data_IF_288806939815
#
_entry.id   IF_288806939815
#
_cell.length_a   1.000
_cell.length_b   1.000
_cell.length_c   1.000
_cell.angle_alpha   90.00
_cell.angle_beta   90.00
_cell.angle_gamma   90.00
#
_symmetry.space_group_name_H-M   'P 1'
#
loop_
_entity.id
_entity.type
_entity.pdbx_description
1 polymer ?
#
# COMPACT_ATOMS: atom_id res chain seq x y z
N UNK A 1 3.90 -2.61 12.17
CA UNK A 1 3.73 -2.60 10.50
C UNK A 1 4.57 -4.00 10.09
N UNK A 2 4.64 -4.18 9.08
CA UNK A 2 5.13 -4.98 8.25
C UNK A 2 6.78 -4.97 7.86
N UNK A 3 7.39 -5.41 8.85
CA UNK A 3 9.05 -5.99 8.77
C UNK A 3 9.50 -6.19 7.35
N UNK A 4 10.43 -5.03 7.25
CA UNK A 4 11.16 -5.45 5.62
C UNK A 4 11.60 -6.95 5.81
N UNK A 5 11.38 -7.60 5.01
CA UNK A 5 11.88 -8.85 4.83
C UNK A 5 13.77 -8.58 4.16
N UNK A 6 14.25 -9.33 4.88
CA UNK A 6 15.88 -8.95 4.92
C UNK A 6 16.42 -9.55 3.83
N UNK A 7 17.23 -8.81 3.17
CA UNK A 7 17.31 -8.77 1.52
C UNK A 7 18.88 -9.72 1.47
N UNK A 8 18.93 -10.97 1.23
CA UNK A 8 19.47 -11.89 1.02
C UNK A 8 21.06 -11.69 -0.11
N UNK A 9 21.92 -12.59 -0.06
CA UNK A 9 23.08 -12.42 -0.95
C UNK A 9 23.22 -11.24 -1.62
N UNK A 10 23.45 -10.26 -0.52
CA UNK A 10 24.25 -9.06 -1.35
C UNK A 10 25.97 -9.45 -1.02
N UNK A 11 26.56 -9.00 -1.78
CA UNK A 11 27.84 -8.68 -1.78
C UNK A 11 28.35 -7.75 -1.93
N UNK A 12 29.24 -6.95 -1.21
CA UNK A 12 29.86 -5.51 -0.94
C UNK A 12 30.96 -5.27 -1.98
N UNK A 13 31.37 -6.42 -2.33
CA UNK A 13 32.29 -6.33 -3.68
C UNK A 13 31.90 -6.37 -5.07
N UNK A 14 30.93 -6.87 -5.48
CA UNK A 14 30.17 -7.05 -6.37
C UNK A 14 29.84 -5.49 -6.96
N UNK A 15 29.19 -5.12 -8.52
CA UNK A 15 29.02 -4.08 -8.77
C UNK A 15 27.92 -3.61 -8.38
N UNK A 16 27.33 -2.22 -8.01
CA UNK A 16 26.26 -1.67 -7.44
C UNK A 16 25.26 -2.37 -8.07
N UNK A 17 25.39 -2.67 -9.34
CA UNK A 17 23.98 -3.17 -10.34
C UNK A 17 23.55 -4.31 -9.83
N UNK A 18 24.33 -4.85 -9.72
CA UNK A 18 24.31 -6.49 -9.15
C UNK A 18 23.93 -6.39 -7.77
N UNK A 19 24.16 -6.11 -6.88
CA UNK A 19 22.98 -5.84 -5.81
C UNK A 19 21.77 -4.75 -5.78
N UNK A 20 21.69 -4.05 -6.52
CA UNK A 20 20.54 -3.23 -7.28
C UNK A 20 19.34 -3.94 -7.71
N UNK A 21 19.75 -5.36 -8.68
CA UNK A 21 18.89 -6.09 -9.35
C UNK A 21 18.52 -6.98 -8.25
N UNK A 22 19.33 -7.74 -7.30
CA UNK A 22 18.68 -8.23 -6.22
C UNK A 22 17.61 -7.61 -5.21
N UNK A 23 17.87 -6.18 -5.01
CA UNK A 23 17.13 -5.79 -3.85
C UNK A 23 16.01 -5.25 -4.51
N UNK A 24 15.48 -5.10 -6.31
CA UNK A 24 14.33 -4.61 -6.88
C UNK A 24 13.60 -5.98 -6.90
N UNK A 25 14.27 -6.75 -7.17
CA UNK A 25 13.60 -8.46 -7.29
C UNK A 25 13.13 -8.77 -5.51
N UNK A 26 13.61 -8.61 -4.70
CA UNK A 26 12.95 -9.10 -3.19
C UNK A 26 12.01 -7.52 -3.20
N UNK A 27 11.97 -6.37 -3.44
CA UNK A 27 10.48 -5.69 -3.94
C UNK A 27 9.91 -5.98 -4.35
N UNK A 28 9.86 -6.45 -5.72
CA UNK A 28 9.35 -6.67 -6.51
C UNK A 28 8.31 -8.11 -5.74
N UNK A 29 8.54 -9.18 -5.47
CA UNK A 29 8.31 -10.47 -4.81
C UNK A 29 7.30 -10.02 -3.38
N UNK A 30 8.19 -8.87 -2.75
CA UNK A 30 7.25 -8.71 -1.78
C UNK A 30 6.08 -7.62 -1.84
N UNK A 31 5.71 -7.07 -2.62
CA UNK A 31 4.59 -6.71 -3.36
C UNK A 31 3.85 -7.62 -3.60
N UNK A 32 4.25 -8.41 -4.60
CA UNK A 32 3.16 -9.27 -5.22
C UNK A 32 2.56 -10.40 -4.07
N UNK A 33 3.64 -10.77 -3.14
CA UNK A 33 3.30 -11.47 -1.78
C UNK A 33 1.62 -10.92 -1.39
N UNK A 34 1.32 -9.51 -1.06
CA UNK A 34 0.15 -8.78 -0.65
C UNK A 34 -0.79 -8.79 -1.64
N UNK A 35 -0.61 -9.58 -3.32
CA UNK A 35 -1.26 -9.36 -4.51
C UNK A 35 -3.05 -9.54 -4.29
N UNK A 36 -3.14 -10.71 -2.90
CA UNK A 36 -4.49 -10.80 -2.59
C UNK A 36 -5.56 -9.40 -2.06
N UNK A 37 -4.70 -8.24 -1.92
CA UNK A 37 -5.16 -7.14 -1.23
C UNK A 37 -5.85 -6.37 -2.29
N UNK A 38 -5.96 -6.80 -3.35
CA UNK A 38 -6.29 -6.18 -4.52
C UNK A 38 -8.39 -6.78 -4.85
N UNK A 39 -8.26 -8.10 -4.39
CA UNK A 39 -9.07 -8.97 -4.48
C UNK A 39 -10.12 -8.85 -3.23
N UNK A 40 -10.20 -8.28 -2.51
CA UNK A 40 -10.64 -8.66 -0.81
C UNK A 40 -10.99 -6.74 -0.24
N UNK A 41 -12.06 -6.22 -0.67
CA UNK A 41 -12.51 -5.16 -0.33
C UNK A 41 -12.07 -4.57 1.23
N UNK A 42 -12.44 -5.77 1.88
CA UNK A 42 -12.45 -5.48 3.59
C UNK A 42 -11.02 -5.89 3.94
N UNK A 43 -10.41 -6.49 3.24
CA UNK A 43 -8.40 -6.94 4.01
C UNK A 43 -7.91 -6.05 3.96
N UNK A 44 -7.92 -4.62 4.94
CA UNK A 44 -7.30 -3.17 4.82
C UNK A 44 -6.15 -3.43 5.56
N UNK A 45 -5.83 -4.43 6.02
CA UNK A 45 -4.26 -4.90 6.38
C UNK A 45 -3.54 -5.31 5.31
N UNK A 46 -3.90 -6.34 4.38
CA UNK A 46 -3.15 -6.37 3.33
C UNK A 46 -2.99 -5.54 1.88
N UNK A 47 -3.73 -4.43 2.85
CA UNK A 47 -4.27 -3.35 1.78
C UNK A 47 -2.80 -2.11 1.92
N UNK A 48 -2.76 -2.25 3.49
CA UNK A 48 -1.83 -1.25 3.75
C UNK A 48 -0.68 -1.76 3.92
N UNK A 49 -0.17 -3.24 4.07
CA UNK A 49 1.10 -3.70 3.83
C UNK A 49 1.25 -3.31 2.32
N UNK A 50 0.70 -3.89 0.86
CA UNK A 50 0.87 -3.69 -0.38
C UNK A 50 1.14 -2.35 -0.69
N UNK A 51 0.52 -1.17 -0.48
CA UNK A 51 0.77 0.40 -0.36
C UNK A 51 2.53 0.45 0.60
N UNK A 52 2.68 -0.28 1.82
CA UNK A 52 4.36 -0.23 1.93
C UNK A 52 4.81 -1.19 1.20
N UNK A 53 4.84 -2.09 0.44
CA UNK A 53 5.39 -2.36 -0.51
C UNK A 53 5.90 -1.88 -1.93
N UNK A 54 4.44 -0.92 -2.41
CA UNK A 54 4.81 -0.92 -3.49
C UNK A 54 5.80 0.91 -3.07
N UNK A 55 5.54 1.73 -2.15
CA UNK A 55 6.59 2.60 -1.51
C UNK A 55 7.99 1.82 -1.99
N UNK A 56 8.37 0.83 -1.07
CA UNK A 56 9.55 0.41 -1.01
C UNK A 56 10.20 -0.10 -2.63
N UNK A 57 9.46 -0.50 -3.41
CA UNK A 57 9.83 -0.96 -4.86
C UNK A 57 9.85 0.56 -5.87
N UNK A 58 9.06 1.03 -5.36
CA UNK A 58 8.86 2.63 -6.34
C UNK A 58 10.53 3.25 -5.58
N UNK A 59 10.63 3.29 -4.33
CA UNK A 59 12.03 4.28 -3.71
C UNK A 59 13.37 3.21 -4.64
N UNK A 60 13.15 2.02 -4.05
CA UNK A 60 13.97 1.25 -4.70
C UNK A 60 14.73 1.53 -6.45
N UNK A 61 13.44 1.39 -7.26
CA UNK A 61 13.91 1.81 -8.43
C UNK A 61 14.07 2.85 -8.92
N UNK A 62 14.12 4.13 -8.33
CA UNK A 62 13.83 5.65 -8.41
C UNK A 62 15.76 5.79 -7.50
N UNK A 63 15.86 4.92 -6.73
CA UNK A 63 17.40 5.31 -5.64
C UNK A 63 18.25 4.74 -7.17
N UNK A 64 18.11 3.09 -8.04
CA UNK A 64 19.05 2.71 -8.34
C UNK A 64 18.95 3.36 -9.93
N UNK A 65 17.82 3.88 -10.31
CA UNK A 65 17.90 4.45 -11.38
C UNK A 65 19.20 4.95 -12.77
N UNK A 66 20.01 4.81 -12.04
CA UNK A 66 21.56 5.28 -12.32
C UNK A 66 22.34 4.36 -12.88
N UNK A 67 21.92 2.71 -12.00
CA UNK A 67 22.79 1.51 -12.60
C UNK A 67 21.52 0.78 -12.99
N UNK A 68 20.49 0.38 -12.77
CA UNK A 68 19.46 0.01 -13.16
C UNK A 68 19.03 -0.53 -14.59
N UNK A 69 18.53 -0.98 -15.67
CA UNK A 69 18.51 -0.70 -16.99
C UNK A 69 17.19 0.03 -17.17
N UNK A 70 17.03 0.91 -17.78
CA UNK A 70 15.85 1.82 -18.22
C UNK A 70 14.91 1.22 -18.26
N UNK A 71 14.46 0.72 -19.04
CA UNK A 71 13.76 -0.26 -18.57
C UNK A 71 12.84 -1.10 -17.84
N UNK A 72 13.22 -1.08 -16.72
CA UNK A 72 12.75 -0.69 -15.26
C UNK A 72 11.72 0.35 -14.55
N UNK A 73 12.23 1.09 -15.32
CA UNK A 73 11.93 2.36 -14.90
C UNK A 73 10.16 2.81 -15.38
N UNK A 74 9.70 2.38 -16.60
CA UNK A 74 8.61 2.51 -17.24
C UNK A 74 7.72 2.07 -16.15
N UNK A 75 7.93 0.93 -15.13
CA UNK A 75 6.57 0.61 -14.30
C UNK A 75 6.98 1.86 -13.25
N UNK A 76 7.43 2.92 -13.26
CA UNK A 76 7.26 3.94 -12.03
C UNK A 76 5.89 4.88 -12.28
N UNK A 77 5.48 5.39 -13.82
CA UNK A 77 4.35 5.60 -13.28
C UNK A 77 2.81 4.97 -12.27
N UNK A 78 2.97 3.73 -12.85
CA UNK A 78 2.01 2.37 -12.17
C UNK A 78 2.48 2.62 -10.75
N UNK A 79 3.40 2.26 -10.64
CA UNK A 79 3.46 2.31 -9.39
C UNK A 79 3.11 3.67 -8.16
N UNK A 80 3.40 4.71 -8.68
CA UNK A 80 2.87 6.53 -8.36
C UNK A 80 1.73 6.59 -8.48
N UNK A 81 0.72 5.86 -9.52
CA UNK A 81 -0.74 5.45 -8.89
C UNK A 81 -0.86 4.83 -8.09
N UNK A 82 -0.60 3.51 -8.21
CA UNK A 82 -0.63 2.24 -6.97
C UNK A 82 -0.88 2.96 -5.73
N UNK A 83 0.12 3.83 -5.40
CA UNK A 83 0.69 4.27 -4.17
C UNK A 83 -0.17 5.75 -3.72
N UNK A 84 -0.91 6.49 -4.87
CA UNK A 84 -2.09 7.06 -5.10
C UNK A 84 -3.27 6.72 -4.24
N UNK A 85 -3.94 5.46 -5.27
CA UNK A 85 -4.37 4.77 -4.76
C UNK A 85 -4.71 3.99 -2.94
N UNK A 86 -3.67 3.62 -2.90
CA UNK A 86 -4.21 2.91 -1.86
C UNK A 86 -3.72 3.84 -0.49
N UNK A 87 -3.19 4.87 -1.21
CA UNK A 87 -2.96 6.00 0.09
C UNK A 87 -4.94 6.70 0.37
N UNK A 88 -5.56 6.80 -0.93
CA UNK A 88 -6.85 7.06 -0.92
C UNK A 88 -7.25 5.91 0.12
N UNK A 89 -7.17 4.91 0.10
CA UNK A 89 -8.21 3.43 1.10
C UNK A 89 -7.52 3.49 2.48
N UNK A 90 -6.30 3.89 2.57
CA UNK A 90 -6.39 4.15 3.31
C UNK A 90 -6.54 5.01 4.50
N UNK A 91 -6.75 6.44 3.74
CA UNK A 91 -7.03 7.63 5.02
C UNK A 91 -8.30 7.48 4.81
N UNK A 92 -8.98 6.75 4.27
CA UNK A 92 -10.85 6.48 4.41
C UNK A 92 -10.54 5.62 5.13
N UNK A 93 -9.55 4.67 5.29
CA UNK A 93 -10.05 3.63 7.07
C UNK A 93 -9.87 4.25 8.06
N UNK A 94 -8.57 4.72 8.09
CA UNK A 94 -8.59 5.53 8.96
C UNK A 94 -9.61 6.66 9.83
N UNK A 95 -10.22 7.66 8.74
CA UNK A 95 -11.29 8.13 8.73
C UNK A 95 -12.52 8.02 9.94
N UNK A 96 -12.94 6.18 8.81
CA UNK A 96 -13.92 5.41 9.57
C UNK A 96 -14.09 5.20 10.58
N UNK A 97 -12.17 4.61 11.10
CA UNK A 97 -12.10 4.18 12.47
C UNK A 97 -12.60 5.18 13.40
N UNK A 98 -12.16 6.23 13.01
CA UNK A 98 -12.42 7.54 14.13
C UNK A 98 -14.11 7.86 13.94
N UNK A 99 -15.20 7.98 13.14
CA UNK A 99 -16.42 8.39 13.15
C UNK A 99 -16.78 7.30 14.08
N UNK A 100 -16.67 5.83 13.41
CA UNK A 100 -16.59 4.76 14.21
C UNK A 100 -16.84 5.03 15.56
N UNK A 101 -15.43 5.36 16.44
CA UNK A 101 -15.25 5.73 17.66
C UNK A 101 -16.29 6.81 18.21
N UNK A 102 -15.92 7.79 17.54
CA UNK A 102 -16.75 8.94 17.81
C UNK A 102 -18.73 8.31 18.13
N UNK A 103 -18.96 7.51 17.32
CA UNK A 103 -20.55 6.87 17.14
C UNK A 103 -20.81 5.78 18.28
N UNK A 104 -19.74 5.04 19.00
CA UNK A 104 -19.82 4.00 20.04
C UNK A 104 -19.57 4.05 20.86
N UNK A 105 -19.71 5.78 21.79
CA UNK A 105 -19.71 6.08 23.49
C UNK A 105 -20.81 4.82 23.96
N UNK A 106 -21.29 3.97 23.77
CA UNK A 106 -21.67 2.87 24.20
C UNK A 106 -20.56 1.42 24.30
N UNK A 107 -19.85 1.51 25.42
CA UNK A 107 -19.17 0.49 26.19
C UNK A 107 -19.20 -0.67 24.75
N UNK A 108 -18.18 -1.17 24.25
CA UNK A 108 -17.91 -2.72 23.86
C UNK A 108 -16.22 -1.63 23.67
N UNK A 109 -15.41 -3.08 23.89
CA UNK A 109 -13.75 -2.96 23.16
C UNK A 109 -13.91 -3.08 21.37
N UNK A 110 -12.96 -2.00 21.46
CA UNK A 110 -12.32 -1.34 20.12
C UNK A 110 -11.20 -2.73 19.77
N UNK A 111 -11.73 -3.80 19.64
CA UNK A 111 -10.62 -4.81 18.49
C UNK A 111 -10.30 -4.22 17.78
N UNK A 112 -9.15 -3.82 16.50
CA UNK A 112 -9.41 -3.24 15.35
C UNK A 112 -8.63 -1.81 15.49
N UNK A 113 -9.19 -0.94 15.83
CA UNK A 113 -9.54 0.70 15.85
C UNK A 113 -7.63 1.09 16.51
N UNK A 114 -7.66 0.40 18.03
CA UNK A 114 -5.86 0.55 17.96
C UNK A 114 -4.69 0.57 17.10
N UNK A 115 -4.83 -0.12 16.23
CA UNK A 115 -3.85 -0.07 14.94
C UNK A 115 -3.82 0.65 14.37
N UNK A 116 -4.78 1.81 14.03
CA UNK A 116 -4.94 2.71 13.30
C UNK A 116 -5.04 3.82 14.10
N UNK A 117 -5.55 4.28 15.16
CA UNK A 117 -5.47 5.59 16.01
C UNK A 117 -4.98 5.64 17.30
N UNK A 118 -4.09 6.88 17.49
CA UNK A 118 -3.82 7.24 18.50
C UNK A 118 -4.49 7.29 19.60
N UNK A 119 -3.77 7.07 20.81
CA UNK A 119 -4.99 7.20 22.54
C UNK A 119 -4.93 8.51 22.33
N UNK A 120 -4.38 9.53 21.83
CA UNK A 120 -4.74 10.83 22.58
C UNK A 120 -6.09 11.43 21.56
N UNK A 121 -6.22 10.69 20.32
CA UNK A 121 -7.18 11.08 19.44
C UNK A 121 -8.45 10.51 19.97
N UNK A 122 -8.14 9.20 20.29
CA UNK A 122 -9.58 8.27 21.11
C UNK A 122 -9.94 8.86 22.24
N UNK A 123 -9.45 9.80 23.06
CA UNK A 123 -9.62 10.65 24.07
C UNK A 123 -10.53 11.82 23.78
N UNK A 124 -9.96 12.45 22.58
CA UNK A 124 -10.46 14.04 21.90
C UNK A 124 -12.05 13.75 21.28
N UNK A 125 -12.08 12.25 21.26
CA UNK A 125 -13.47 12.56 20.77
C UNK A 125 -14.18 11.91 21.58
N UNK A 126 -14.43 11.53 23.14
CA UNK A 126 -14.99 11.50 24.01
C UNK A 126 -15.85 12.88 24.50
N UNK A 127 -17.37 12.57 24.14
CA UNK A 127 -18.46 13.35 24.83
C UNK A 127 -19.40 14.33 23.69
N UNK A 128 -19.53 13.33 22.54
CA UNK A 128 -19.83 14.18 21.24
C UNK A 128 -21.32 14.40 21.51
N UNK A 129 -21.99 15.49 21.50
CA UNK A 129 -23.71 15.92 21.40
C UNK A 129 -24.57 15.06 20.67
N UNK A 130 -25.55 14.78 21.24
CA UNK A 130 -26.86 13.96 20.01
C UNK A 130 -27.08 14.60 18.37
N UNK A 131 -27.22 16.30 18.37
CA UNK A 131 -27.63 16.56 17.22
C UNK A 131 -25.83 15.63 16.08
N UNK A 132 -24.84 16.03 16.61
CA UNK A 132 -23.51 15.71 15.91
C UNK A 132 -23.68 14.07 15.16
N UNK A 133 -24.23 13.29 16.09
CA UNK A 133 -24.50 11.66 15.80
C UNK A 133 -25.09 11.56 14.46
N UNK A 134 -26.44 12.13 13.94
CA UNK A 134 -27.20 11.92 12.81
C UNK A 134 -25.87 12.44 10.86
N UNK A 135 -25.45 13.40 11.76
CA UNK A 135 -24.48 14.27 10.42
C UNK A 135 -22.99 13.09 10.34
N UNK A 136 -22.92 12.70 11.70
CA UNK A 136 -21.21 11.74 11.49
C UNK A 136 -21.99 10.57 10.95
N UNK A 137 -23.18 9.85 11.00
CA UNK A 137 -23.78 8.53 10.39
C UNK A 137 -24.15 8.79 8.74
N UNK A 138 -24.10 10.09 8.65
CA UNK A 138 -24.38 10.58 7.13
C UNK A 138 -23.14 10.15 6.79
N UNK A 139 -21.86 11.29 7.35
CA UNK A 139 -20.62 11.30 7.10
C UNK A 139 -20.10 9.68 6.78
N UNK A 140 -20.11 8.97 7.79
CA UNK A 140 -19.96 7.10 8.03
C UNK A 140 -19.91 6.50 6.53
N UNK A 141 -21.94 6.62 6.04
CA UNK A 141 -21.99 6.44 4.75
C UNK A 141 -21.52 6.77 3.63
N UNK A 142 -21.21 7.93 3.48
CA UNK A 142 -20.93 8.72 2.49
C UNK A 142 -19.21 8.18 2.35
N UNK A 143 -18.22 7.70 3.39
CA UNK A 143 -17.04 7.67 3.40
C UNK A 143 -16.99 6.11 3.27
N UNK A 144 -18.32 4.96 3.78
CA UNK A 144 -18.06 4.29 2.92
C UNK A 144 -18.45 3.64 1.35
N UNK A 145 -19.21 4.94 0.82
CA UNK A 145 -19.39 4.48 -0.80
C UNK A 145 -18.19 5.15 -1.50
N UNK A 146 -17.64 5.89 -0.94
CA UNK A 146 -16.06 6.68 -1.17
C UNK A 146 -14.94 5.41 -1.29
N UNK A 147 -14.95 5.20 -0.19
CA UNK A 147 -14.30 3.77 -0.25
C UNK A 147 -14.51 2.83 -1.40
N UNK A 148 -15.60 2.43 -1.45
CA UNK A 148 -15.94 1.33 -1.99
C UNK A 148 -15.88 1.84 -3.81
N UNK A 149 -15.76 2.92 -3.85
CA UNK A 149 -15.60 3.39 -4.92
C UNK A 149 -14.02 3.09 -5.34
N UNK A 150 -13.22 3.83 -4.42
CA UNK A 150 -11.80 4.07 -4.64
C UNK A 150 -10.95 2.62 -4.73
N UNK A 151 -11.66 1.64 -3.95
CA UNK A 151 -11.38 0.14 -4.22
C UNK A 151 -11.84 -0.10 -5.22
N UNK A 152 -12.60 -0.38 -5.86
CA UNK A 152 -13.29 -0.75 -7.32
C UNK A 152 -12.05 -0.28 -8.29
N UNK A 153 -12.00 1.48 -8.50
CA UNK A 153 -11.08 1.97 -9.00
C UNK A 153 -9.38 1.37 -9.32
N UNK A 154 -8.99 0.99 -8.08
CA UNK A 154 -7.87 0.22 -7.60
C UNK A 154 -7.60 -0.99 -8.04
N UNK A 155 -8.86 -2.11 -7.47
CA UNK A 155 -9.07 -2.99 -8.59
C UNK A 155 -9.59 -3.53 -9.92
N UNK A 156 -9.16 -2.57 -10.59
CA UNK A 156 -9.92 -2.70 -12.01
C UNK A 156 -7.86 -2.30 -12.42
N UNK A 157 -7.59 -1.37 -11.74
CA UNK A 157 -6.09 -0.59 -12.42
C UNK A 157 -5.05 -1.86 -12.20
N UNK A 158 -4.96 -2.64 -10.77
CA UNK A 158 -4.47 -3.92 -10.40
C UNK A 158 -4.72 -4.68 -11.90
N UNK A 159 -5.65 -5.28 -11.88
CA UNK A 159 -6.11 -6.30 -12.87
C UNK A 159 -5.42 -6.14 -14.68
N UNK A 160 -5.45 -4.78 -14.85
CA UNK A 160 -4.65 -3.73 -15.44
C UNK A 160 -3.23 -4.69 -15.97
N UNK A 161 -2.88 -4.17 -15.04
CA UNK A 161 -1.58 -4.67 -14.45
C UNK A 161 -0.97 -5.71 -14.50
N UNK A 162 -1.71 -7.02 -14.08
CA UNK A 162 -2.32 -8.43 -14.29
C UNK A 162 -1.84 -9.20 -15.75
N UNK A 163 -2.58 -8.09 -16.10
CA UNK A 163 -3.47 -8.59 -18.29
C UNK A 163 -1.66 -7.91 -18.50
N UNK A 164 -1.32 -7.03 -18.42
CA UNK A 164 -0.25 -6.66 -19.03
C UNK A 164 1.18 -7.47 -18.13
N UNK A 165 0.94 -8.42 -17.68
CA UNK A 165 2.24 -8.87 -17.10
C UNK A 165 3.69 -8.35 -16.56
N UNK A 166 3.04 -7.33 -15.60
CA UNK A 166 4.16 -6.11 -14.93
C UNK A 166 4.71 -6.93 -14.47
N UNK A 167 4.38 -8.19 -13.74
CA UNK A 167 5.44 -8.65 -12.73
C UNK A 167 6.34 -9.60 -13.76
N UNK A 168 6.04 -10.61 -14.76
CA UNK A 168 7.00 -11.23 -15.12
C UNK A 168 7.88 -10.33 -16.20
N UNK A 169 7.66 -9.09 -16.49
CA UNK A 169 8.17 -8.43 -17.40
C UNK A 169 9.66 -7.31 -16.78
N UNK A 170 9.14 -6.80 -15.58
CA UNK A 170 9.90 -6.57 -14.61
C UNK A 170 11.49 -7.33 -13.96
N UNK A 171 9.94 -8.67 -13.73
CA UNK A 171 11.53 -9.61 -13.37
C UNK A 171 11.94 -10.33 -14.04
N UNK A 172 11.61 -10.46 -15.32
CA UNK A 172 12.70 -10.58 -16.76
C UNK A 172 13.50 -9.66 -16.85
N UNK A 173 13.57 -8.22 -16.64
CA UNK A 173 14.52 -7.26 -17.02
C UNK A 173 15.31 -7.11 -15.65
N UNK A 174 14.97 -7.36 -14.78
CA UNK A 174 15.95 -7.57 -13.43
C UNK A 174 16.98 -8.75 -13.35
N UNK A 175 16.41 -10.00 -13.55
CA UNK A 175 17.16 -11.37 -13.81
C UNK A 175 18.46 -11.08 -15.67
N UNK A 176 18.08 -10.24 -16.34
CA UNK A 176 18.32 -10.43 -17.47
C UNK A 176 19.97 -9.81 -16.74
N UNK A 177 20.70 -10.36 -17.95
CA UNK A 177 22.61 -10.45 -17.65
C UNK A 177 23.25 -9.26 -18.90
N UNK A 178 22.31 -8.63 -19.19
CA UNK A 178 22.83 -7.85 -20.27
C UNK A 178 23.34 -6.89 -19.60
N UNK A 179 25.39 -6.77 -20.21
CA UNK A 179 26.27 -6.02 -19.82
C UNK A 179 25.93 -4.56 -20.27
N UNK A 180 26.37 -3.53 -19.47
CA UNK A 180 26.28 -2.26 -19.70
C UNK A 180 27.46 -2.09 -20.31
N UNK A 181 28.12 -2.48 -21.44
CA UNK A 181 29.24 -1.52 -22.13
C UNK A 181 29.06 -0.15 -21.50
#
# INVERSE_FOLDING_TARGET
MAKAEPIKDLDPCAPAAHNARLIALQRLEELYHWSQAATNPQDVESQHHLRIAVKRLRYTLELFQAVLPEACLAVLPELEQLQEELGRLHDHDVLLALIKVALTEQQRSFEGAEALLSLSLLKALQGTPLPLRAGLRHLLWRLQRERAAHFQAFSQHWQALEARRVRQELRAILQSQESAL
#
